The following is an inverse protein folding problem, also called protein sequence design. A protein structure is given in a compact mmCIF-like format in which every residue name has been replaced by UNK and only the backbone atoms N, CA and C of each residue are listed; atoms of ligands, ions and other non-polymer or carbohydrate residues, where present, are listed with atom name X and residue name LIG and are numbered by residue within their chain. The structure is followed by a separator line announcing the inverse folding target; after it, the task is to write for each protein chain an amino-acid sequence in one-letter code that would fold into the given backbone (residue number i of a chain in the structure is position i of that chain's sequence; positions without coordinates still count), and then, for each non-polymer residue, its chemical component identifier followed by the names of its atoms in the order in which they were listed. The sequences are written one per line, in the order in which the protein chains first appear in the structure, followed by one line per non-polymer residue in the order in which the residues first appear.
data_IF_036314884415
#
_entry.id   IF_036314884415
#
_cell.length_a   1.000
_cell.length_b   1.000
_cell.length_c   1.000
_cell.angle_alpha   90.00
_cell.angle_beta   90.00
_cell.angle_gamma   90.00
#
_symmetry.space_group_name_H-M   'P 1'
#
loop_
_entity.id
_entity.type
_entity.pdbx_description
1 polymer ?
#
# COMPACT_ATOMS: atom_id res chain seq x y z
N UNK A 1 38.71 11.76 -18.12
CA UNK A 1 38.24 10.49 -17.92
C UNK A 1 37.43 10.02 -17.19
N UNK A 2 36.15 9.93 -16.95
CA UNK A 2 34.99 9.36 -16.32
C UNK A 2 34.42 8.23 -16.31
N UNK A 3 35.22 7.59 -15.20
CA UNK A 3 34.74 5.96 -15.38
C UNK A 3 33.51 5.76 -15.64
N UNK A 4 33.06 4.84 -16.73
CA UNK A 4 31.70 4.11 -16.92
C UNK A 4 31.46 3.94 -15.55
N UNK A 5 30.19 4.26 -14.84
CA UNK A 5 30.50 4.00 -13.79
C UNK A 5 29.04 2.56 -13.71
N UNK A 6 29.38 1.76 -13.59
CA UNK A 6 28.83 0.09 -13.79
C UNK A 6 26.88 0.24 -12.76
N UNK A 7 26.17 0.63 -13.80
CA UNK A 7 24.89 1.05 -13.27
C UNK A 7 24.43 -0.49 -12.80
N UNK A 8 24.03 -0.27 -11.26
CA UNK A 8 24.36 -1.17 -10.42
C UNK A 8 22.75 -1.93 -11.31
N UNK A 9 22.36 -3.06 -11.79
CA UNK A 9 20.94 -3.93 -11.88
C UNK A 9 19.91 -3.67 -10.61
N UNK A 10 18.40 -2.72 -11.16
CA UNK A 10 17.31 -2.85 -10.54
C UNK A 10 17.18 -4.02 -9.34
N UNK A 11 17.39 -4.18 -8.19
CA UNK A 11 17.17 -5.47 -7.35
C UNK A 11 15.49 -5.83 -7.83
N UNK A 12 15.03 -7.10 -7.55
CA UNK A 12 13.92 -7.55 -7.94
C UNK A 12 13.27 -6.81 -6.47
N UNK A 13 13.73 -6.39 -5.22
CA UNK A 13 13.30 -5.84 -4.69
C UNK A 13 12.53 -4.56 -4.48
N UNK A 14 12.96 -3.62 -5.28
CA UNK A 14 12.81 -2.64 -5.53
C UNK A 14 11.27 -2.91 -6.83
N UNK A 15 11.91 -3.62 -7.52
CA UNK A 15 10.56 -3.87 -8.53
C UNK A 15 9.40 -4.60 -7.65
N UNK A 16 9.47 -5.11 -6.67
CA UNK A 16 8.60 -5.71 -5.81
C UNK A 16 7.89 -4.28 -5.23
N UNK A 17 8.68 -3.62 -4.54
CA UNK A 17 8.04 -1.61 -4.18
C UNK A 17 7.17 -1.53 -5.37
N UNK A 18 7.88 -1.39 -6.62
CA UNK A 18 6.90 -1.02 -7.42
C UNK A 18 5.80 -1.33 -7.69
N UNK A 19 5.40 -2.73 -8.08
CA UNK A 19 4.89 -3.60 -8.11
C UNK A 19 3.45 -3.13 -7.10
N UNK A 20 4.26 -3.44 -5.82
CA UNK A 20 3.25 -3.19 -5.04
C UNK A 20 2.40 -2.18 -4.82
N UNK A 21 3.14 -0.58 -4.79
CA UNK A 21 2.91 0.29 -5.42
C UNK A 21 1.59 0.40 -6.29
N UNK A 22 2.14 0.31 -7.71
CA UNK A 22 1.08 0.16 -8.04
C UNK A 22 0.01 -0.86 -8.18
N UNK A 23 -0.28 -2.03 -7.70
CA UNK A 23 -1.18 -2.73 -7.26
C UNK A 23 -2.07 -2.05 -6.26
N UNK A 24 -1.41 -1.18 -4.83
CA UNK A 24 -2.25 -0.70 -4.29
C UNK A 24 -2.99 0.65 -4.75
N UNK A 25 -2.66 1.06 -5.54
CA UNK A 25 -3.16 2.63 -6.86
C UNK A 25 -4.18 1.45 -7.35
N UNK A 26 -3.92 0.55 -8.27
CA UNK A 26 -4.95 -0.08 -8.71
C UNK A 26 -6.49 -0.47 -8.05
N UNK A 27 -6.26 -1.20 -6.80
CA UNK A 27 -7.13 -1.18 -5.91
C UNK A 27 -7.70 -0.47 -5.53
N UNK A 28 -7.64 1.40 -5.50
CA UNK A 28 -7.91 2.30 -5.38
C UNK A 28 -9.56 2.28 -6.37
N UNK A 29 -9.29 1.56 -7.02
CA UNK A 29 -10.69 2.02 -8.29
C UNK A 29 -11.52 0.82 -7.99
N UNK A 30 -11.27 -0.37 -6.99
CA UNK A 30 -12.15 -1.74 -7.09
C UNK A 30 -12.84 -0.93 -6.34
N UNK A 31 -14.14 -1.99 -5.22
CA UNK A 31 -14.76 -1.45 -4.66
C UNK A 31 -13.99 -1.73 -2.89
N UNK A 32 -14.11 -1.04 -2.31
CA UNK A 32 -13.74 -0.81 -0.97
C UNK A 32 -14.64 -0.86 0.33
N UNK A 33 -16.05 -0.08 -0.51
CA UNK A 33 -17.14 -0.58 0.64
C UNK A 33 -18.48 -0.86 0.18
N UNK A 34 -18.93 -2.08 0.45
CA UNK A 34 -19.81 -2.44 -0.20
C UNK A 34 -21.31 -3.08 0.92
N UNK A 35 -22.33 -2.66 0.42
CA UNK A 35 -23.62 -2.30 1.35
C UNK A 35 -24.02 -3.98 0.79
N UNK A 36 -24.69 -5.07 1.91
CA UNK A 36 -25.00 -6.17 1.92
C UNK A 36 -26.04 -6.43 2.88
N UNK A 37 -27.29 -7.27 2.28
CA UNK A 37 -28.14 -7.51 3.82
C UNK A 37 -28.57 -9.20 3.62
N UNK A 38 -28.48 -10.02 4.68
CA UNK A 38 -29.23 -10.78 5.19
C UNK A 38 -30.75 -11.02 4.86
N UNK A 39 -31.51 -10.36 4.89
CA UNK A 39 -32.51 -10.12 4.17
C UNK A 39 -32.61 -10.40 2.60
N UNK A 40 -33.00 -10.98 1.80
CA UNK A 40 -33.30 -12.16 0.62
C UNK A 40 -34.34 -10.53 -0.22
N UNK A 41 -35.33 -9.72 0.08
CA UNK A 41 -36.11 -8.98 0.24
C UNK A 41 -35.22 -7.48 -0.43
N UNK A 42 -34.37 -7.40 0.97
CA UNK A 42 -33.92 -6.32 0.59
C UNK A 42 -32.65 -6.41 -0.15
N UNK A 43 -31.67 -7.41 -0.05
CA UNK A 43 -30.65 -7.82 -1.12
C UNK A 43 -30.82 -7.80 -2.31
N UNK A 44 -32.01 -7.79 -3.18
CA UNK A 44 -32.81 -7.67 -3.97
C UNK A 44 -33.51 -6.41 -4.74
N UNK A 45 -33.40 -5.79 -3.65
CA UNK A 45 -33.72 -3.92 -3.86
C UNK A 45 -32.30 -3.51 -4.06
N UNK A 46 -31.02 -3.99 -2.88
CA UNK A 46 -29.75 -3.46 -3.57
C UNK A 46 -29.44 -3.87 -4.73
N UNK A 47 -29.58 -4.91 -5.53
CA UNK A 47 -28.91 -5.36 -7.13
C UNK A 47 -29.90 -4.36 -7.52
N UNK A 48 -31.38 -3.97 -7.28
CA UNK A 48 -31.88 -3.12 -8.16
C UNK A 48 -31.46 -1.82 -8.42
N UNK A 49 -30.44 -1.19 -7.34
CA UNK A 49 -30.19 0.26 -6.88
C UNK A 49 -28.71 0.39 -8.08
N UNK A 50 -28.63 1.58 -8.87
CA UNK A 50 -27.21 1.70 -8.91
C UNK A 50 -26.12 1.60 -8.51
N UNK A 51 -25.08 0.91 -8.72
CA UNK A 51 -24.10 0.25 -8.49
C UNK A 51 -23.00 1.29 -7.93
N UNK A 52 -23.02 2.48 -8.21
CA UNK A 52 -22.11 3.48 -7.25
C UNK A 52 -22.99 4.23 -5.77
N UNK A 53 -24.26 3.55 -5.71
CA UNK A 53 -24.72 3.88 -4.75
C UNK A 53 -24.96 2.40 -3.26
N UNK A 54 -24.27 1.02 -4.37
CA UNK A 54 -24.18 -0.15 -3.03
C UNK A 54 -22.67 -0.04 -2.63
N UNK A 55 -21.74 0.05 -3.82
CA UNK A 55 -20.57 0.10 -4.15
C UNK A 55 -19.72 1.13 -3.85
N UNK A 56 -18.86 1.45 -3.09
CA UNK A 56 -17.95 2.61 -3.23
C UNK A 56 -16.58 2.22 -3.20
N UNK A 57 -15.85 2.77 -4.43
CA UNK A 57 -14.40 2.78 -4.82
C UNK A 57 -13.70 3.45 -3.76
N UNK A 58 -12.04 3.71 -3.81
CA UNK A 58 -11.57 4.68 -2.35
C UNK A 58 -11.83 6.00 -2.28
N UNK A 59 -12.00 6.62 -3.82
CA UNK A 59 -12.40 7.91 -3.70
C UNK A 59 -13.58 8.60 -3.25
N UNK A 60 -14.46 8.06 -3.38
CA UNK A 60 -15.85 7.85 -2.87
C UNK A 60 -16.11 7.54 -1.22
N UNK A 61 -14.64 7.21 -0.76
CA UNK A 61 -14.90 6.19 0.54
C UNK A 61 -14.38 7.51 1.74
N UNK A 62 -13.83 7.05 2.46
CA UNK A 62 -13.02 7.69 3.59
C UNK A 62 -11.29 7.96 3.39
N UNK A 63 -11.09 8.73 3.97
CA UNK A 63 -9.42 9.40 3.76
C UNK A 63 -8.57 7.80 4.24
N UNK A 64 -8.66 7.31 4.38
CA UNK A 64 -7.91 5.95 4.67
C UNK A 64 -8.14 5.10 3.91
N UNK A 65 -9.16 5.61 2.63
CA UNK A 65 -9.87 4.16 1.20
C UNK A 65 -8.44 5.05 0.37
N UNK A 66 -8.21 6.42 0.34
CA UNK A 66 -7.53 6.30 -0.60
C UNK A 66 -5.91 7.44 -0.38
N UNK A 67 -6.00 7.66 0.65
CA UNK A 67 -4.44 8.59 1.41
C UNK A 67 -3.71 7.33 1.72
N UNK A 68 -3.82 6.13 1.94
CA UNK A 68 -2.69 5.49 2.25
C UNK A 68 -2.02 4.60 0.81
N UNK A 69 -2.77 3.96 -0.05
CA UNK A 69 -2.06 3.28 -1.62
C UNK A 69 -0.99 4.86 -2.21
N UNK A 70 -1.25 5.76 -1.87
CA UNK A 70 -0.69 7.02 -2.63
C UNK A 70 1.08 6.90 -1.90
N UNK A 71 0.89 7.23 -0.82
CA UNK A 71 2.63 7.32 -0.30
C UNK A 71 3.41 5.63 -0.40
N UNK A 72 2.22 4.56 -0.41
CA UNK A 72 3.37 3.55 -1.03
C UNK A 72 3.40 3.35 -2.36
N UNK A 73 2.62 3.84 -3.51
CA UNK A 73 3.14 4.28 -4.89
C UNK A 73 4.32 5.38 -4.87
N UNK A 74 4.04 6.13 -4.38
CA UNK A 74 5.69 7.14 -4.45
C UNK A 74 6.99 6.57 -3.74
N UNK A 75 6.73 5.83 -2.68
CA UNK A 75 7.95 5.25 -2.12
C UNK A 75 8.09 4.15 -3.07
N UNK A 76 7.50 3.38 -3.74
CA UNK A 76 8.37 2.50 -5.05
C UNK A 76 8.85 2.65 -6.06
N UNK A 77 8.38 4.35 -6.23
CA UNK A 77 8.83 5.37 -7.61
C UNK A 77 10.00 5.87 -7.27
N UNK A 78 10.30 6.20 -5.79
CA UNK A 78 11.69 6.68 -5.28
C UNK A 78 12.38 5.48 -5.20
N UNK A 79 12.11 4.50 -4.70
CA UNK A 79 13.27 3.18 -4.31
C UNK A 79 13.67 2.58 -5.87
N UNK A 80 12.71 2.39 -6.77
CA UNK A 80 13.35 2.02 -8.39
C UNK A 80 13.93 3.34 -8.67
N UNK A 81 13.87 4.35 -8.73
CA UNK A 81 14.17 5.52 -9.46
C UNK A 81 16.07 6.21 -8.55
N UNK A 82 15.76 6.29 -7.59
CA UNK A 82 17.53 6.47 -6.97
C UNK A 82 18.17 5.43 -6.12
N UNK A 83 17.39 4.16 -6.09
CA UNK A 83 17.98 2.56 -5.44
C UNK A 83 19.11 2.38 -6.27
N UNK A 84 19.32 3.20 -7.81
CA UNK A 84 20.46 3.28 -8.19
C UNK A 84 21.60 4.10 -7.85
N UNK A 85 21.23 5.23 -6.76
CA UNK A 85 22.27 6.36 -6.57
C UNK A 85 22.80 5.78 -4.76
N UNK A 86 24.21 4.76 -5.13
CA UNK A 86 24.46 4.55 -3.90
C UNK A 86 24.27 5.57 -2.44
N UNK A 87 24.96 7.05 -2.99
CA UNK A 87 24.94 8.10 -1.96
C UNK A 87 23.30 7.91 -1.51
N UNK A 88 22.27 7.76 -1.87
CA UNK A 88 20.59 7.92 -1.53
C UNK A 88 20.47 6.66 -0.73
N UNK A 89 21.40 5.24 -1.33
CA UNK A 89 21.18 4.16 -0.49
C UNK A 89 21.04 4.32 1.40
N UNK A 90 22.94 4.44 1.17
CA UNK A 90 23.25 5.00 2.35
C UNK A 90 22.92 6.08 3.28
N UNK A 91 22.27 6.77 2.91
CA UNK A 91 21.29 8.23 3.56
C UNK A 91 20.44 7.85 3.92
N UNK A 92 19.96 6.49 3.61
CA UNK A 92 18.71 5.65 4.57
C UNK A 92 17.32 5.61 3.82
N UNK A 93 17.35 5.57 2.16
CA UNK A 93 16.55 5.20 1.85
C UNK A 93 15.90 3.63 1.84
N UNK A 94 16.21 3.07 2.08
CA UNK A 94 15.07 1.39 2.67
C UNK A 94 14.84 1.85 3.94
N UNK A 95 15.34 2.45 4.64
CA UNK A 95 14.59 2.89 6.27
C UNK A 95 13.08 4.31 5.58
N UNK A 96 13.37 5.09 5.23
CA UNK A 96 11.93 5.55 4.82
C UNK A 96 11.45 5.37 4.08
N UNK A 97 11.34 3.97 2.77
CA UNK A 97 10.53 3.24 2.52
C UNK A 97 10.03 2.16 3.17
N UNK A 98 10.63 1.57 4.52
CA UNK A 98 9.97 0.52 5.63
C UNK A 98 9.20 1.58 6.25
N UNK A 99 9.45 3.10 6.78
CA UNK A 99 8.96 3.77 7.54
C UNK A 99 7.61 4.19 6.51
N UNK A 100 7.39 4.65 5.03
CA UNK A 100 6.18 4.80 4.61
C UNK A 100 5.20 3.53 4.50
N UNK A 101 5.93 2.54 4.63
CA UNK A 101 5.10 1.20 4.38
C UNK A 101 4.65 0.87 5.68
N UNK A 102 5.06 1.16 6.77
CA UNK A 102 4.43 0.80 7.81
C UNK A 102 3.28 1.82 8.30
N UNK A 103 3.91 3.35 7.83
CA UNK A 103 2.57 4.20 8.04
C UNK A 103 1.64 4.28 7.56
N UNK A 104 1.86 3.92 5.95
CA UNK A 104 0.79 3.78 5.12
C UNK A 104 -0.43 1.86 5.51
N UNK A 105 0.14 0.97 5.92
CA UNK A 105 -0.20 -0.03 6.41
C UNK A 105 -1.16 -0.02 7.65
N UNK A 106 -0.74 1.11 8.56
CA UNK A 106 -0.97 1.30 10.20
C UNK A 106 -2.77 2.29 9.43
N UNK A 107 -2.64 3.30 8.61
CA UNK A 107 -3.88 3.72 8.16
C UNK A 107 -4.58 3.09 7.36
N UNK A 108 -4.44 2.42 6.87
CA UNK A 108 -5.05 1.33 5.93
C UNK A 108 -5.69 0.19 7.29
N UNK A 109 -4.84 0.12 8.28
CA UNK A 109 -5.48 -1.29 9.18
C UNK A 109 -6.64 -0.37 9.87
N UNK A 110 -6.11 1.48 10.44
CA UNK A 110 -7.32 2.04 11.45
C UNK A 110 -8.72 2.17 10.51
N UNK A 111 -8.39 2.40 9.31
CA UNK A 111 -9.66 2.17 8.59
C UNK A 111 -10.68 0.82 8.39
N UNK A 112 -10.36 0.00 9.07
CA UNK A 112 -10.91 -1.44 9.35
C UNK A 112 -11.65 -1.20 10.24
N UNK A 113 -11.34 -0.03 11.24
CA UNK A 113 -12.29 0.08 12.55
C UNK A 113 -12.64 1.44 12.32
N UNK A 114 -12.63 2.15 11.35
CA UNK A 114 -13.21 3.15 10.98
C UNK A 114 -14.42 2.77 10.18
N UNK A 115 -14.48 2.02 9.93
CA UNK A 115 -15.47 1.44 8.17
C UNK A 115 -16.84 1.99 8.33
N UNK A 116 -17.56 2.04 9.76
CA UNK A 116 -18.76 2.25 9.88
C UNK A 116 -18.99 4.07 9.91
N UNK A 117 -17.85 4.28 10.01
CA UNK A 117 -17.43 6.26 10.36
C UNK A 117 -17.69 6.88 9.20
N UNK A 118 -17.46 5.83 8.04
CA UNK A 118 -17.85 6.70 6.81
C UNK A 118 -19.42 6.83 6.35
N UNK A 119 -20.23 6.71 7.63
CA UNK A 119 -21.73 6.96 7.14
C UNK A 119 -22.18 7.41 8.74
N UNK A 120 -23.07 8.49 8.12
CA UNK A 120 -23.39 9.66 9.25
C UNK A 120 -24.31 8.97 10.03
N UNK A 121 -24.22 9.02 11.91
CA UNK A 121 -24.98 8.30 12.59
C UNK A 121 -26.89 8.04 12.10
N UNK A 122 -27.34 8.66 10.98
CA UNK A 122 -29.01 8.67 11.15
C UNK A 122 -28.57 7.52 9.66
N UNK A 123 -27.81 7.47 8.74
CA UNK A 123 -27.62 6.60 7.80
C UNK A 123 -27.22 5.02 8.25
N UNK A 124 -26.52 5.28 9.71
CA UNK A 124 -26.10 3.26 10.32
C UNK A 124 -27.91 3.55 10.50
N UNK A 125 -28.32 4.42 11.28
CA UNK A 125 -30.01 4.11 12.10
C UNK A 125 -31.04 3.30 11.10
N UNK A 126 -30.75 3.83 9.79
CA UNK A 126 -31.23 3.40 8.65
C UNK A 126 -30.75 2.07 8.06
N UNK A 127 -29.97 2.03 8.58
CA UNK A 127 -29.10 0.73 7.42
C UNK A 127 -29.44 0.01 8.44
N UNK A 128 -29.22 -0.22 9.87
CA UNK A 128 -29.92 -1.04 11.31
C UNK A 128 -30.95 -1.24 10.87
N UNK A 129 -31.45 -0.65 10.97
CA UNK A 129 -33.18 -0.77 10.94
C UNK A 129 -33.75 -1.72 9.77
N UNK A 130 -33.01 -1.60 8.31
CA UNK A 130 -33.63 -1.98 6.99
C UNK A 130 -32.31 -3.62 6.98
N UNK A 131 -31.73 -3.73 8.19
CA UNK A 131 -30.65 -5.18 8.32
C UNK A 131 -29.79 -5.07 7.06
N UNK A 132 -29.02 -3.91 5.81
CA UNK A 132 -28.26 -3.50 5.74
C UNK A 132 -27.04 -3.50 6.54
N UNK A 133 -26.13 -4.42 5.77
CA UNK A 133 -25.06 -4.01 6.45
C UNK A 133 -23.52 -3.70 6.11
N UNK A 134 -23.26 -2.90 6.50
CA UNK A 134 -21.53 -1.98 5.77
C UNK A 134 -20.46 -2.97 5.85
N UNK A 135 -19.91 -3.51 4.50
CA UNK A 135 -19.15 -4.57 4.60
C UNK A 135 -17.61 -3.71 3.46
N UNK A 136 -16.58 -4.53 4.45
CA UNK A 136 -15.11 -4.23 3.42
C UNK A 136 -14.85 -5.29 2.06
N UNK A 137 -15.07 -4.51 0.81
CA UNK A 137 -14.62 -4.57 -0.57
C UNK A 137 -13.26 -5.29 -0.71
N UNK A 138 -13.41 -5.93 -1.98
CA UNK A 138 -12.09 -6.66 -2.72
C UNK A 138 -10.94 -5.65 -2.66
N UNK A 139 -11.15 -4.38 -2.92
CA UNK A 139 -10.10 -3.20 -2.96
C UNK A 139 -9.08 -3.35 -1.66
N UNK A 140 -10.16 -2.82 -0.82
CA UNK A 140 -9.53 -2.92 0.49
C UNK A 140 -8.54 -4.08 1.30
N UNK A 141 -8.41 -5.47 0.87
CA UNK A 141 -7.83 -6.27 0.96
C UNK A 141 -6.66 -6.43 0.10
N UNK A 142 -6.98 -6.26 -1.23
CA UNK A 142 -5.71 -5.89 -1.88
C UNK A 142 -4.87 -4.95 -1.88
N UNK A 143 -5.23 -3.13 -1.10
CA UNK A 143 -4.33 -2.51 -0.63
C UNK A 143 -3.67 -2.91 0.47
N UNK A 144 -4.56 -3.85 1.49
CA UNK A 144 -3.41 -4.17 2.43
C UNK A 144 -2.53 -5.23 2.24
N UNK A 145 -2.60 -5.88 1.23
CA UNK A 145 -1.93 -6.86 1.05
C UNK A 145 -0.71 -6.55 0.02
N UNK A 146 -0.80 -5.80 -0.52
CA UNK A 146 0.16 -4.51 -1.55
C UNK A 146 1.10 -3.76 -0.29
N UNK A 147 0.47 -3.29 0.57
CA UNK A 147 0.90 -2.74 1.84
C UNK A 147 1.97 -3.99 2.80
N UNK A 148 1.64 -4.93 2.83
CA UNK A 148 2.11 -6.25 3.57
C UNK A 148 3.42 -6.42 2.62
N UNK A 149 3.07 -6.74 1.51
CA UNK A 149 4.30 -7.09 0.58
C UNK A 149 5.46 -5.73 0.12
N UNK A 150 4.93 -4.88 0.01
CA UNK A 150 5.97 -3.24 0.17
C UNK A 150 6.24 -3.39 1.51
N UNK A 151 6.50 -3.67 2.54
CA UNK A 151 6.63 -3.71 4.02
C UNK A 151 7.69 -4.62 3.74
N UNK A 152 7.50 -6.20 3.64
CA UNK A 152 8.30 -7.31 3.70
C UNK A 152 9.53 -7.06 2.83
N UNK A 153 9.47 -6.40 1.44
CA UNK A 153 10.37 -6.24 0.81
C UNK A 153 11.20 -4.75 0.99
N UNK A 154 10.64 -4.05 1.60
CA UNK A 154 11.33 -2.92 2.43
C UNK A 154 12.70 -3.30 3.44
N UNK A 155 11.91 -4.11 4.57
CA UNK A 155 12.53 -5.37 5.57
C UNK A 155 13.45 -5.50 4.79
N UNK A 156 13.20 -6.60 3.89
CA UNK A 156 14.31 -7.50 3.12
C UNK A 156 15.56 -6.62 2.45
N UNK A 157 14.97 -5.66 2.11
CA UNK A 157 15.90 -4.46 1.25
C UNK A 157 17.28 -3.88 2.60
N UNK A 158 16.81 -3.32 3.83
CA UNK A 158 16.82 -2.75 4.51
C UNK A 158 18.22 -3.85 5.38
N UNK A 159 17.76 -5.43 5.51
CA UNK A 159 18.55 -6.33 6.29
C UNK A 159 19.94 -6.88 4.80
N UNK A 160 19.74 -5.89 3.84
CA UNK A 160 20.56 -6.51 2.77
C UNK A 160 21.58 -5.15 2.58
N UNK A 161 20.99 -4.10 2.84
CA UNK A 161 22.08 -3.17 3.03
C UNK A 161 22.73 -3.05 4.61
N UNK A 162 22.13 -3.51 5.79
CA UNK A 162 22.76 -3.52 6.70
C UNK A 162 23.85 -4.86 6.64
N UNK A 163 23.63 -5.76 5.74
CA UNK A 163 24.41 -6.88 5.93
C UNK A 163 25.75 -6.20 4.88
N UNK A 164 25.58 -5.43 3.69
CA UNK A 164 26.37 -4.92 3.02
C UNK A 164 27.61 -3.63 3.76
N UNK A 165 27.01 -3.23 4.68
CA UNK A 165 27.48 -2.01 5.75
C UNK A 165 28.67 -3.02 6.72
N UNK A 166 28.94 -3.88 7.02
CA UNK A 166 29.13 -4.67 8.23
C UNK A 166 30.17 -6.01 7.30
N UNK A 167 30.27 -5.90 6.35
CA UNK A 167 31.64 -6.12 5.35
C UNK A 167 32.66 -5.58 5.57
N UNK A 168 33.76 -6.24 6.46
CA UNK A 168 35.21 -5.01 6.57
C UNK A 168 35.54 -5.17 4.67
N UNK A 169 35.57 -3.78 5.04
CA UNK A 169 36.34 -3.28 3.67
C UNK A 169 37.50 -3.84 3.37
N UNK A 170 37.71 -4.98 2.27
CA UNK A 170 39.03 -6.02 2.31
C UNK A 170 39.65 -4.88 1.64
N UNK A 171 40.73 -4.81 2.71
CA UNK A 171 42.15 -3.35 2.52
C UNK A 171 42.87 -4.36 0.94
N UNK A 172 42.80 -3.20 -0.43
CA UNK A 172 43.00 -3.47 -1.74
C UNK A 172 44.91 -3.57 -1.04
N UNK A 173 45.34 -5.05 -0.94
CA UNK A 173 46.81 -4.82 -0.72
C UNK A 173 47.49 -4.15 -2.01
N UNK A 174 48.08 -2.98 -1.29
CA UNK A 174 48.95 -2.70 -2.59
C UNK A 174 49.85 -3.32 -2.63
N UNK A 175 49.83 -4.85 -3.65
CA UNK A 175 51.35 -4.97 -4.65
C UNK A 175 51.24 -3.97 -5.64
N UNK A 176 52.21 -2.87 -5.35
CA UNK A 176 53.43 -3.41 -5.82
C UNK A 176 54.02 -2.55 -7.33
#
# INVERSE_FOLDING_TARGET
MTRPGFVKSVTWREWLGLAAGLLALGSTFLPWTTLTSTRPDIENILAQLPHGDVVRDAWHSSFFSWCPPLPLLLAGLVVVAFGRIRTLRVSGLPQLWLVVAAASLLLMVLGWFTLDWEFDGDQRGIFEAAGVAIGPGLGRFLGLFAALVSGVAAFLDMRAMRAESRQPRKTRSKSG
#
